data_IF_668044196814
#
_entry.id   IF_668044196814
#
_cell.length_a   1.000
_cell.length_b   1.000
_cell.length_c   1.000
_cell.angle_alpha   90.00
_cell.angle_beta   90.00
_cell.angle_gamma   90.00
#
_symmetry.space_group_name_H-M   'P 1'
#
loop_
_entity.id
_entity.type
_entity.pdbx_description
1 polymer ?
#
# COMPACT_ATOMS: atom_id res chain seq x y z
N UNK A 1 -38.98 65.13 4.25
CA UNK A 1 -37.95 65.24 4.55
C UNK A 1 -37.69 63.99 4.77
N UNK A 2 -36.83 63.15 4.14
CA UNK A 2 -36.55 61.74 4.07
C UNK A 2 -35.01 61.26 3.77
N UNK A 3 -34.37 60.95 5.04
CA UNK A 3 -32.40 60.83 4.78
C UNK A 3 -32.64 59.48 4.33
N UNK A 4 -32.73 58.51 3.31
CA UNK A 4 -32.45 57.20 3.23
C UNK A 4 -30.80 57.16 3.05
N UNK A 5 -30.29 56.45 4.19
CA UNK A 5 -28.75 55.90 3.97
C UNK A 5 -29.29 54.77 3.45
N UNK A 6 -27.61 54.76 2.23
CA UNK A 6 -27.56 53.20 1.20
C UNK A 6 -26.43 52.62 2.22
N UNK A 7 -26.70 51.56 2.78
CA UNK A 7 -25.40 50.76 3.24
C UNK A 7 -25.09 50.06 1.58
N UNK A 8 -23.45 50.34 2.15
CA UNK A 8 -22.55 49.64 0.58
C UNK A 8 -22.55 48.11 1.53
N UNK A 9 -23.14 47.38 1.50
CA UNK A 9 -22.77 45.21 1.77
C UNK A 9 -21.41 45.30 0.70
N UNK A 10 -20.38 45.12 1.30
CA UNK A 10 -19.24 44.33 0.68
C UNK A 10 -19.40 42.80 1.37
N UNK A 11 -19.65 42.33 0.22
CA UNK A 11 -19.76 40.55 -0.07
C UNK A 11 -18.06 40.47 0.04
N UNK A 12 -17.89 39.86 1.54
CA UNK A 12 -16.14 39.06 1.48
C UNK A 12 -16.80 38.18 1.01
N UNK A 13 -16.26 37.59 -0.33
CA UNK A 13 -16.34 35.83 -0.13
C UNK A 13 -15.07 35.69 0.35
N UNK A 14 -15.22 34.93 1.19
CA UNK A 14 -13.95 33.92 1.58
C UNK A 14 -14.20 32.79 0.94
N UNK A 15 -13.23 32.40 -0.25
CA UNK A 15 -12.65 31.47 -0.86
C UNK A 15 -11.98 30.64 0.30
N UNK A 16 -12.29 29.72 0.80
CA UNK A 16 -11.89 28.62 1.34
C UNK A 16 -11.89 27.58 0.37
N UNK A 17 -10.28 27.43 0.14
CA UNK A 17 -9.44 26.67 -0.23
C UNK A 17 -9.78 25.30 0.30
N UNK A 18 -10.52 24.42 -0.15
CA UNK A 18 -10.47 23.27 0.37
C UNK A 18 -9.04 22.54 -0.06
N UNK A 19 -7.81 23.15 0.33
CA UNK A 19 -6.65 22.31 -0.37
C UNK A 19 -5.82 21.76 0.95
N UNK A 20 -5.57 20.25 0.05
CA UNK A 20 -5.12 18.98 1.04
C UNK A 20 -5.43 18.64 2.51
N UNK A 21 -6.44 18.07 2.39
CA UNK A 21 -6.35 16.91 3.56
C UNK A 21 -5.74 16.01 3.20
N UNK A 22 -3.91 16.66 3.79
CA UNK A 22 -2.88 15.45 3.86
C UNK A 22 -3.65 14.26 4.23
N UNK A 23 -3.83 13.02 3.02
CA UNK A 23 -3.85 11.98 3.22
C UNK A 23 -2.74 11.38 4.12
N UNK A 24 -2.91 11.54 5.06
CA UNK A 24 -2.01 10.79 6.46
C UNK A 24 -2.20 9.41 6.12
N UNK A 25 -1.84 8.61 5.50
CA UNK A 25 -1.50 6.91 4.79
C UNK A 25 -1.08 6.80 6.51
N UNK A 26 -1.31 6.15 7.18
CA UNK A 26 -1.36 5.86 8.59
C UNK A 26 -0.76 4.32 8.65
N UNK A 27 -0.05 4.68 9.53
CA UNK A 27 1.24 3.29 9.75
C UNK A 27 0.65 1.83 9.26
N UNK A 28 1.26 1.01 8.36
CA UNK A 28 0.95 -0.17 7.67
C UNK A 28 0.00 -0.83 8.74
N UNK A 29 -1.35 -0.48 9.04
CA UNK A 29 -2.70 -1.30 10.00
C UNK A 29 -2.96 -2.83 9.19
N UNK A 30 -2.06 -3.56 10.28
CA UNK A 30 -1.85 -4.71 9.97
C UNK A 30 -3.81 -5.30 9.76
N UNK A 31 -3.99 -5.25 8.46
CA UNK A 31 -5.34 -4.95 8.06
C UNK A 31 -5.87 -6.80 7.68
N UNK A 32 -5.53 -7.69 8.52
CA UNK A 32 -5.70 -8.89 8.56
C UNK A 32 -5.01 -9.55 7.43
N UNK A 33 -5.09 -11.24 7.51
CA UNK A 33 -4.30 -11.83 6.74
C UNK A 33 -2.67 -12.23 7.04
N UNK A 34 -1.95 -13.00 6.57
CA UNK A 34 -0.85 -14.02 6.91
C UNK A 34 0.06 -13.45 6.35
N UNK A 35 0.89 -13.40 7.49
CA UNK A 35 2.46 -12.91 7.43
C UNK A 35 3.66 -13.56 7.14
N UNK A 36 5.07 -14.11 6.65
CA UNK A 36 6.19 -14.65 6.55
C UNK A 36 6.17 -13.75 7.86
N UNK A 37 7.57 -14.66 8.76
CA UNK A 37 8.39 -14.37 10.19
C UNK A 37 9.50 -13.55 8.98
N UNK A 38 9.48 -12.18 10.22
CA UNK A 38 9.87 -10.62 9.97
C UNK A 38 10.65 -10.00 10.90
N UNK A 39 11.43 -10.52 11.78
CA UNK A 39 11.92 -9.67 13.07
C UNK A 39 11.16 -10.18 14.30
N UNK A 40 11.04 -9.07 14.97
CA UNK A 40 9.77 -9.66 16.38
C UNK A 40 8.93 -9.22 16.13
N UNK A 41 8.17 -8.47 14.84
CA UNK A 41 6.88 -8.41 14.60
C UNK A 41 6.45 -9.77 14.33
N UNK A 42 6.70 -10.79 13.69
CA UNK A 42 6.49 -11.98 13.14
C UNK A 42 7.20 -12.74 13.79
N UNK A 43 7.26 -13.78 14.70
CA UNK A 43 8.56 -14.30 15.13
C UNK A 43 8.95 -15.56 14.09
N UNK A 44 9.85 -16.46 13.56
CA UNK A 44 10.38 -17.01 12.72
C UNK A 44 9.99 -18.44 13.84
N UNK A 45 10.05 -18.29 14.91
CA UNK A 45 10.32 -19.31 16.20
C UNK A 45 9.31 -19.01 17.26
N UNK A 46 8.48 -20.22 18.01
CA UNK A 46 7.70 -19.83 18.99
C UNK A 46 8.41 -20.95 19.74
N UNK A 47 7.83 -21.01 21.16
CA UNK A 47 7.83 -22.27 22.13
C UNK A 47 6.57 -22.09 22.79
N UNK A 48 5.91 -23.54 22.54
CA UNK A 48 5.02 -23.43 23.17
C UNK A 48 4.50 -24.06 24.66
N UNK A 49 3.68 -23.60 24.91
CA UNK A 49 3.47 -23.87 26.52
C UNK A 49 2.80 -24.86 27.37
N UNK A 50 1.89 -25.24 26.15
CA UNK A 50 0.41 -25.94 26.54
C UNK A 50 0.40 -27.35 25.41
N UNK A 51 -0.16 -28.35 25.26
CA UNK A 51 -0.66 -29.35 24.63
C UNK A 51 -1.76 -28.11 23.56
N UNK A 52 -1.05 -28.42 22.13
CA UNK A 52 -1.47 -27.13 21.21
C UNK A 52 -2.29 -27.97 19.91
N UNK A 53 -3.68 -28.19 19.95
CA UNK A 53 -3.91 -28.73 18.75
C UNK A 53 -3.89 -28.18 17.25
N UNK A 54 -3.51 -29.13 16.47
CA UNK A 54 -3.29 -28.73 15.00
C UNK A 54 -4.30 -28.90 14.03
N UNK A 55 -4.00 -28.65 12.64
CA UNK A 55 -4.99 -28.49 11.71
C UNK A 55 -4.54 -28.43 10.51
N UNK A 56 -5.27 -28.89 9.45
CA UNK A 56 -4.71 -29.27 7.76
C UNK A 56 -5.30 -27.83 7.08
N UNK A 57 -5.80 -26.65 7.94
CA UNK A 57 -6.40 -25.56 7.04
C UNK A 57 -6.29 -24.58 8.44
N UNK A 58 -6.49 -23.51 7.94
CA UNK A 58 -6.41 -21.89 8.85
C UNK A 58 -7.93 -22.02 9.71
N UNK A 59 -8.90 -22.72 9.04
CA UNK A 59 -10.21 -22.09 9.33
C UNK A 59 -11.05 -23.27 9.10
N UNK A 60 -10.93 -24.85 9.65
CA UNK A 60 -11.21 -26.30 9.33
C UNK A 60 -12.15 -26.30 10.43
N UNK A 61 -13.73 -26.46 9.21
CA UNK A 61 -14.62 -26.36 9.76
C UNK A 61 -14.96 -27.35 10.92
N UNK A 62 -15.88 -27.05 12.46
CA UNK A 62 -15.82 -28.13 13.09
C UNK A 62 -15.17 -28.35 14.38
N UNK A 63 -13.90 -27.36 13.97
CA UNK A 63 -12.60 -27.24 14.97
C UNK A 63 -12.02 -28.49 15.30
N UNK A 64 -12.24 -29.76 14.50
CA UNK A 64 -11.91 -30.96 14.51
C UNK A 64 -10.26 -30.89 14.28
N UNK A 65 -9.37 -31.20 15.65
CA UNK A 65 -8.08 -30.90 15.20
C UNK A 65 -7.59 -32.34 14.44
N UNK A 66 -6.03 -32.82 13.77
CA UNK A 66 -5.30 -34.22 13.46
C UNK A 66 -5.03 -34.90 14.39
N UNK A 67 -5.10 -34.08 15.66
CA UNK A 67 -4.08 -34.30 16.68
C UNK A 67 -3.36 -33.12 17.92
N UNK A 68 -2.61 -33.25 18.47
CA UNK A 68 -2.00 -32.38 19.64
C UNK A 68 -0.45 -32.41 19.23
N UNK A 69 0.24 -31.27 19.46
CA UNK A 69 1.29 -31.18 20.09
C UNK A 69 1.81 -30.75 21.64
N UNK A 70 2.94 -31.64 21.83
CA UNK A 70 3.07 -31.02 23.56
C UNK A 70 4.11 -29.89 23.80
N UNK A 71 3.98 -29.18 24.37
CA UNK A 71 5.44 -27.98 24.61
C UNK A 71 6.46 -28.16 23.96
N UNK A 72 6.71 -27.28 22.79
CA UNK A 72 8.00 -27.81 22.20
C UNK A 72 8.28 -26.26 21.89
N UNK A 73 9.40 -26.29 21.06
CA UNK A 73 9.73 -25.52 20.11
C UNK A 73 9.24 -25.53 18.68
N UNK A 74 8.97 -24.98 18.01
CA UNK A 74 8.61 -24.95 16.39
C UNK A 74 8.90 -23.50 16.14
N UNK A 75 9.19 -24.24 14.27
CA UNK A 75 9.42 -23.23 13.14
C UNK A 75 8.08 -22.03 12.31
N UNK A 76 8.31 -21.25 12.64
CA UNK A 76 6.92 -20.51 12.19
C UNK A 76 7.16 -20.06 10.90
N UNK A 77 6.22 -20.71 9.54
CA UNK A 77 6.62 -20.29 8.05
C UNK A 77 5.01 -19.08 8.25
N UNK A 78 4.11 -18.99 8.67
CA UNK A 78 3.11 -18.10 8.42
C UNK A 78 2.53 -17.87 9.80
N UNK A 79 1.86 -16.11 9.87
CA UNK A 79 1.16 -15.74 11.29
C UNK A 79 0.80 -15.29 10.76
N UNK A 80 -1.28 -15.33 11.66
CA UNK A 80 -1.78 -14.08 11.46
C UNK A 80 -1.98 -12.45 12.59
N UNK A 81 -1.61 -11.23 11.33
CA UNK A 81 -1.78 -10.04 11.75
C UNK A 81 -2.23 -9.43 13.55
N UNK A 82 -2.98 -10.60 14.38
CA UNK A 82 -3.72 -9.85 15.68
C UNK A 82 -2.83 -11.03 16.97
N UNK A 83 -1.54 -11.36 16.59
CA UNK A 83 -1.25 -12.82 17.43
C UNK A 83 -0.59 -12.53 18.47
N UNK A 84 0.07 -11.06 18.51
CA UNK A 84 -0.13 -11.13 20.07
C UNK A 84 -1.06 -10.27 21.58
N UNK A 85 -2.25 -9.66 20.62
CA UNK A 85 -3.33 -9.33 21.38
C UNK A 85 -4.69 -10.49 21.35
N UNK A 86 -4.56 -11.65 20.87
CA UNK A 86 -5.37 -12.67 21.03
C UNK A 86 -5.19 -13.91 20.27
N UNK A 87 -6.16 -14.69 19.85
CA UNK A 87 -6.23 -15.87 19.61
C UNK A 87 -5.65 -15.57 17.72
N UNK A 88 -4.89 -15.90 17.25
CA UNK A 88 -4.37 -16.41 15.66
C UNK A 88 -3.93 -17.54 15.16
N UNK A 89 -4.11 -17.81 13.84
CA UNK A 89 -3.51 -18.73 13.25
C UNK A 89 -1.84 -18.79 12.83
N UNK A 90 -1.18 -19.65 13.14
CA UNK A 90 -0.06 -19.69 12.98
C UNK A 90 -0.06 -20.95 11.92
N UNK A 91 1.32 -20.86 10.82
CA UNK A 91 1.59 -22.23 10.33
C UNK A 91 2.82 -22.42 10.90
N UNK A 92 2.66 -23.36 11.14
CA UNK A 92 4.51 -24.26 11.22
C UNK A 92 5.16 -25.14 10.24
N UNK A 93 5.92 -25.08 10.31
CA UNK A 93 7.19 -26.31 10.15
C UNK A 93 6.69 -28.08 10.94
N UNK A 94 6.42 -28.62 10.26
CA UNK A 94 6.66 -30.53 11.20
C UNK A 94 6.88 -31.15 10.15
N UNK A 95 7.27 -32.36 10.95
CA UNK A 95 7.30 -33.73 10.36
C UNK A 95 6.42 -34.16 9.54
N UNK A 96 5.65 -33.48 9.64
CA UNK A 96 4.08 -34.26 8.48
C UNK A 96 3.96 -32.95 7.16
N UNK A 97 4.76 -32.05 7.36
CA UNK A 97 4.90 -30.68 6.70
C UNK A 97 3.84 -29.89 7.26
N UNK A 98 3.54 -28.68 6.07
CA UNK A 98 3.05 -27.44 7.01
C UNK A 98 1.69 -27.99 8.15
N UNK A 99 1.59 -27.36 8.70
CA UNK A 99 0.27 -27.25 9.91
C UNK A 99 0.29 -26.56 10.41
N UNK A 100 -1.46 -26.10 10.51
CA UNK A 100 -2.11 -24.74 11.27
C UNK A 100 -2.32 -24.88 12.72
N UNK A 101 -1.88 -24.63 13.82
CA UNK A 101 -1.72 -24.29 14.84
C UNK A 101 -2.73 -22.81 15.50
N UNK A 102 -3.19 -22.72 16.48
CA UNK A 102 -4.37 -21.77 16.55
C UNK A 102 -4.17 -21.42 18.51
N UNK A 103 -2.65 -21.40 19.33
CA UNK A 103 -2.39 -20.88 20.19
C UNK A 103 -3.18 -19.92 20.65
N UNK A 104 -3.40 -19.45 21.88
CA UNK A 104 -3.52 -18.52 22.85
C UNK A 104 -2.23 -17.60 23.04
N UNK A 105 -2.35 -16.19 22.88
CA UNK A 105 -1.76 -15.80 23.31
C UNK A 105 -0.27 -15.89 24.63
N UNK A 106 -1.09 -16.64 25.79
CA UNK A 106 -0.73 -16.71 27.12
C UNK A 106 -0.21 -18.58 26.80
N UNK A 107 -0.33 -19.15 25.89
CA UNK A 107 0.01 -20.57 25.31
C UNK A 107 1.30 -20.43 24.94
N UNK A 108 2.10 -19.60 24.37
CA UNK A 108 2.95 -19.83 23.64
C UNK A 108 4.08 -18.41 24.51
N UNK A 109 5.67 -18.59 24.05
CA UNK A 109 6.58 -17.60 24.35
C UNK A 109 7.43 -17.31 22.92
N UNK A 110 8.20 -16.70 22.94
CA UNK A 110 9.57 -16.28 22.16
C UNK A 110 10.29 -15.46 23.20
N UNK A 111 11.89 -15.69 22.34
CA UNK A 111 13.07 -14.94 23.02
C UNK A 111 12.66 -13.53 22.91
N UNK A 112 13.53 -12.61 23.26
CA UNK A 112 12.98 -11.17 22.93
C UNK A 112 14.32 -10.75 22.06
N UNK A 113 14.39 -9.65 21.54
CA UNK A 113 15.49 -9.51 20.66
C UNK A 113 16.77 -9.36 21.64
N UNK A 114 18.03 -9.79 20.53
CA UNK A 114 19.58 -9.49 21.20
C UNK A 114 19.64 -7.98 21.87
N UNK A 115 18.87 -7.26 20.93
CA UNK A 115 19.11 -5.35 21.32
C UNK A 115 17.90 -4.59 20.89
N UNK A 116 17.58 -4.08 21.69
CA UNK A 116 16.70 -2.63 21.71
C UNK A 116 16.85 -1.50 21.94
N UNK A 117 16.16 -0.69 21.33
CA UNK A 117 16.40 1.03 21.36
C UNK A 117 15.28 1.43 22.89
N UNK A 118 16.14 1.48 23.11
CA UNK A 118 15.49 2.81 24.44
C UNK A 118 15.23 4.17 23.71
N UNK A 119 13.83 4.66 23.60
CA UNK A 119 13.12 5.78 23.05
C UNK A 119 13.46 6.87 24.05
N UNK A 120 13.47 6.78 25.66
CA UNK A 120 13.83 7.83 26.53
C UNK A 120 14.56 7.28 27.65
N UNK A 121 14.66 8.72 28.50
CA UNK A 121 15.61 8.16 29.91
C UNK A 121 14.97 7.15 30.77
N UNK A 122 15.50 6.14 30.51
CA UNK A 122 15.04 4.49 31.16
C UNK A 122 15.56 4.31 32.84
N UNK A 123 14.52 4.21 33.60
CA UNK A 123 15.03 3.87 35.07
C UNK A 123 15.54 2.17 34.94
N UNK A 124 16.80 2.04 35.84
CA UNK A 124 17.69 0.68 36.11
C UNK A 124 16.81 0.06 37.48
N UNK A 125 16.75 -1.14 37.29
CA UNK A 125 16.41 -1.77 39.13
C UNK A 125 17.77 -3.12 38.97
N UNK A 126 17.59 -3.30 40.43
CA UNK A 126 18.61 -4.42 40.61
C UNK A 126 17.60 -6.01 40.34
N UNK A 127 16.48 -5.48 40.77
CA UNK A 127 15.42 -6.75 40.32
C UNK A 127 13.90 -6.38 39.76
N UNK A 128 13.29 -7.22 39.35
CA UNK A 128 12.09 -7.13 39.20
C UNK A 128 11.08 -6.28 39.83
N UNK A 129 11.58 -5.64 40.29
CA UNK A 129 10.31 -4.70 41.24
C UNK A 129 10.91 -3.27 41.33
N UNK A 130 9.90 -2.32 40.89
CA UNK A 130 9.89 -0.57 41.23
C UNK A 130 9.63 -0.52 42.89
N UNK A 131 9.57 -1.52 43.66
CA UNK A 131 9.78 -1.08 45.11
C UNK A 131 11.05 -0.14 45.87
N UNK A 132 12.16 -0.84 45.00
CA UNK A 132 13.24 0.21 45.54
C UNK A 132 13.78 1.23 44.34
N UNK A 133 14.62 2.42 44.31
CA UNK A 133 14.69 3.65 43.82
C UNK A 133 16.02 2.26 43.08
N UNK A 134 15.47 3.24 41.72
CA UNK A 134 16.32 2.63 40.48
C UNK A 134 17.90 2.90 41.12
N UNK A 135 18.50 1.46 40.71
CA UNK A 135 20.08 1.58 40.44
C UNK A 135 20.90 2.67 39.76
N UNK A 136 19.89 3.35 38.34
CA UNK A 136 20.82 3.80 37.77
C UNK A 136 19.45 4.39 36.75
N UNK A 137 19.57 5.38 35.55
CA UNK A 137 19.30 5.26 34.10
C UNK A 137 19.58 5.52 33.27
N UNK A 138 19.64 4.99 31.84
CA UNK A 138 20.27 5.21 30.53
C UNK A 138 19.09 5.94 30.10
N UNK A 139 20.19 6.97 29.26
CA UNK A 139 19.27 7.86 28.08
C UNK A 139 19.09 6.95 26.69
N UNK A 140 18.60 7.27 25.87
CA UNK A 140 17.95 6.60 24.70
C UNK A 140 19.15 6.55 24.14
N UNK A 141 19.03 5.01 23.67
CA UNK A 141 20.27 4.38 23.04
C UNK A 141 19.80 2.55 22.90
N UNK A 142 20.64 2.03 22.02
CA UNK A 142 20.51 1.20 22.06
C UNK A 142 21.48 0.06 23.05
N UNK A 143 20.72 -0.78 23.33
CA UNK A 143 21.52 -1.98 24.46
C UNK A 143 21.13 -3.51 24.20
N UNK A 144 21.98 -3.71 24.89
CA UNK A 144 21.85 -5.69 24.46
C UNK A 144 20.96 -6.26 25.70
N UNK A 145 20.29 -6.96 25.08
CA UNK A 145 19.29 -7.66 25.86
C UNK A 145 19.90 -9.19 26.46
N UNK A 146 19.80 -9.39 27.52
CA UNK A 146 20.59 -10.79 28.34
C UNK A 146 19.14 -11.82 28.57
N UNK A 147 18.14 -11.24 28.90
CA UNK A 147 17.11 -12.10 29.53
C UNK A 147 15.64 -11.23 29.28
N UNK A 148 14.29 -11.46 29.44
CA UNK A 148 13.13 -10.81 29.51
C UNK A 148 12.42 -11.74 30.25
N UNK A 149 11.34 -11.27 31.90
CA UNK A 149 10.48 -12.08 31.90
C UNK A 149 9.40 -12.82 30.82
N UNK A 150 8.96 -14.03 31.61
CA UNK A 150 8.22 -14.62 30.44
C UNK A 150 6.79 -14.36 29.65
N UNK A 151 6.67 -14.68 28.78
CA UNK A 151 6.12 -13.59 27.76
C UNK A 151 5.68 -12.20 27.47
N UNK A 152 7.08 -11.96 27.16
CA UNK A 152 7.38 -10.06 27.90
C UNK A 152 6.60 -9.13 26.86
N UNK A 153 5.55 -10.40 25.89
CA UNK A 153 4.98 -9.37 24.96
C UNK A 153 3.68 -9.57 25.21
N UNK A 154 3.22 -10.71 25.91
CA UNK A 154 1.94 -10.56 26.11
C UNK A 154 0.76 -9.89 26.92
N UNK A 155 0.20 -8.94 26.41
CA UNK A 155 -0.76 -7.73 27.38
C UNK A 155 -2.09 -7.46 26.34
N UNK A 156 -3.13 -7.20 27.07
CA UNK A 156 -4.51 -6.96 26.84
C UNK A 156 -4.33 -5.00 26.29
N UNK A 157 -2.69 -4.74 27.21
CA UNK A 157 -2.75 -3.43 26.68
C UNK A 157 -1.64 -3.17 26.58
N UNK A 158 -1.11 -2.98 25.13
CA UNK A 158 0.21 -2.29 24.52
C UNK A 158 1.20 -1.40 25.78
N UNK A 159 0.84 -0.31 26.43
CA UNK A 159 0.90 0.30 26.98
C UNK A 159 1.66 -0.58 28.36
N UNK A 160 1.42 -1.52 28.51
CA UNK A 160 1.48 -2.13 29.99
C UNK A 160 3.47 -2.57 29.96
N UNK A 161 4.06 -2.41 30.89
CA UNK A 161 5.21 -2.85 30.98
C UNK A 161 5.88 -4.27 31.33
N UNK A 162 7.10 -4.91 30.63
CA UNK A 162 7.69 -5.96 30.60
C UNK A 162 8.93 -5.86 31.34
N UNK A 163 8.87 -6.54 32.44
CA UNK A 163 10.80 -6.69 32.55
C UNK A 163 11.66 -7.23 31.59
N UNK A 164 12.63 -6.26 31.36
CA UNK A 164 13.65 -6.77 30.45
C UNK A 164 14.82 -6.46 30.80
N UNK A 165 16.22 -7.54 31.04
CA UNK A 165 17.30 -7.44 31.56
C UNK A 165 18.25 -6.84 30.40
N UNK A 166 18.81 -5.62 30.81
CA UNK A 166 19.83 -5.29 29.73
C UNK A 166 21.40 -5.28 30.46
N UNK A 167 22.00 -5.86 29.55
CA UNK A 167 23.87 -5.25 29.90
C UNK A 167 24.00 -3.95 30.04
N UNK A 168 24.52 -3.62 30.78
CA UNK A 168 25.14 -2.42 30.68
C UNK A 168 27.12 -2.64 31.13
N UNK A 169 28.14 -1.76 30.76
CA UNK A 169 28.91 -1.90 30.70
C UNK A 169 30.07 -1.78 32.40
N UNK A 170 29.21 -0.98 33.19
CA UNK A 170 29.86 -0.58 34.23
C UNK A 170 28.56 -1.03 35.51
N UNK A 171 27.74 -1.42 35.23
CA UNK A 171 26.85 -1.93 36.18
C UNK A 171 26.56 -3.45 36.56
N UNK A 172 26.62 -4.12 35.04
CA UNK A 172 26.84 -5.24 34.37
C UNK A 172 24.93 -5.41 34.22
N UNK A 173 24.48 -6.02 34.29
CA UNK A 173 23.41 -6.53 33.79
C UNK A 173 22.12 -6.08 34.90
N UNK A 174 21.15 -5.28 34.70
CA UNK A 174 20.09 -4.48 35.43
C UNK A 174 18.93 -4.69 34.90
N UNK A 175 17.49 -4.46 35.49
CA UNK A 175 16.27 -4.48 34.85
C UNK A 175 15.98 -3.36 34.29
N UNK A 176 14.96 -3.45 33.22
CA UNK A 176 14.62 -2.39 32.93
C UNK A 176 12.60 -2.56 32.87
N UNK A 177 11.62 -1.77 33.14
CA UNK A 177 10.23 -2.22 32.97
C UNK A 177 9.95 -1.11 32.00
N UNK A 178 10.16 -1.54 31.00
CA UNK A 178 9.64 -0.87 29.72
C UNK A 178 8.29 -0.97 28.86
N UNK A 179 6.88 -0.43 28.41
CA UNK A 179 6.20 -0.42 28.10
C UNK A 179 5.98 -1.74 26.68
N UNK A 180 5.54 -2.70 26.47
CA UNK A 180 5.70 -3.07 25.75
C UNK A 180 5.83 -3.12 24.25
N UNK A 181 4.66 -1.52 23.96
CA UNK A 181 5.07 -1.17 22.75
C UNK A 181 6.10 -0.30 22.50
N UNK A 182 7.12 -0.42 22.98
CA UNK A 182 8.23 0.59 22.76
C UNK A 182 9.64 -0.59 23.11
N UNK A 183 9.44 -1.91 22.68
CA UNK A 183 10.06 -2.94 23.24
C UNK A 183 10.43 -3.00 21.54
N UNK A 184 11.32 -2.45 21.18
CA UNK A 184 11.60 -2.47 19.65
C UNK A 184 13.26 -2.88 19.27
N UNK A 185 13.15 -2.88 17.53
CA UNK A 185 14.61 -3.08 17.18
C UNK A 185 14.94 -2.72 15.72
N UNK A 186 15.87 -1.55 15.89
CA UNK A 186 16.13 -0.65 14.70
C UNK A 186 17.15 -1.77 14.06
N UNK A 187 16.76 -1.53 12.58
CA UNK A 187 17.72 -2.31 11.71
C UNK A 187 17.79 -1.20 10.40
N UNK A 188 18.93 -1.44 9.44
CA UNK A 188 19.62 -0.46 8.47
C UNK A 188 18.65 -1.28 7.20
N UNK A 189 17.76 -0.32 6.59
CA UNK A 189 16.97 -0.58 5.59
C UNK A 189 17.92 0.18 4.41
N UNK A 190 17.60 0.57 2.95
CA UNK A 190 18.02 0.96 1.77
C UNK A 190 16.65 0.76 0.74
N UNK A 191 15.95 1.59 1.20
CA UNK A 191 14.69 1.57 0.54
C UNK A 191 14.13 2.81 -0.31
N UNK A 192 13.87 3.23 -1.44
CA UNK A 192 13.71 4.10 -2.34
C UNK A 192 11.83 4.20 -2.07
N UNK A 193 11.26 5.36 -1.90
CA UNK A 193 10.32 5.40 -1.74
C UNK A 193 9.52 6.95 -2.37
N UNK A 194 8.16 6.70 -1.92
CA UNK A 194 7.63 8.41 -2.34
C UNK A 194 6.51 8.66 -1.13
N UNK A 195 6.70 10.14 -0.64
CA UNK A 195 5.98 10.53 0.25
C UNK A 195 4.88 11.57 -0.31
N UNK A 196 3.64 11.61 0.00
CA UNK A 196 3.35 12.96 0.07
C UNK A 196 3.22 13.79 0.81
N UNK A 197 3.60 13.61 1.83
CA UNK A 197 4.60 14.76 2.80
C UNK A 197 5.24 13.81 3.93
N UNK A 198 6.51 14.45 4.21
CA UNK A 198 7.24 13.79 5.34
C UNK A 198 7.41 15.04 6.36
N UNK A 199 7.34 15.08 7.72
CA UNK A 199 7.58 16.22 8.47
C UNK A 199 8.73 16.44 8.61
N UNK A 200 9.02 17.34 8.96
CA UNK A 200 9.71 18.77 8.90
C UNK A 200 11.38 17.68 9.67
N UNK A 201 10.47 17.52 10.86
CA UNK A 201 11.67 16.84 11.72
C UNK A 201 10.66 15.77 12.73
N UNK A 202 11.03 14.95 12.87
CA UNK A 202 10.71 13.93 13.75
C UNK A 202 11.66 12.67 14.60
N UNK A 203 12.21 12.78 15.76
CA UNK A 203 12.38 11.62 16.42
C UNK A 203 11.70 10.63 16.56
N UNK A 204 12.55 9.34 16.53
CA UNK A 204 11.51 8.33 16.71
C UNK A 204 10.33 8.16 18.10
N UNK A 205 10.96 8.57 19.10
CA UNK A 205 9.72 8.38 19.86
C UNK A 205 8.45 9.36 19.62
N UNK A 206 9.12 10.39 19.29
CA UNK A 206 7.65 11.26 18.17
C UNK A 206 6.86 10.58 17.50
N UNK A 207 7.43 10.19 15.91
CA UNK A 207 7.41 9.31 15.20
C UNK A 207 5.97 8.70 15.65
N UNK A 208 7.00 7.59 16.80
CA UNK A 208 5.87 6.03 17.55
C UNK A 208 4.73 6.61 18.40
N UNK A 209 4.28 8.40 18.10
CA UNK A 209 3.57 8.73 19.27
C UNK A 209 3.92 8.58 21.19
N UNK A 210 5.36 8.58 21.24
CA UNK A 210 5.56 8.48 22.68
C UNK A 210 5.82 10.16 23.08
N UNK A 211 5.80 10.38 23.89
CA UNK A 211 6.21 12.14 24.50
C UNK A 211 4.80 12.83 23.91
N UNK A 212 4.97 13.98 25.10
CA UNK A 212 4.37 15.09 24.41
C UNK A 212 4.39 15.86 23.15
N UNK A 213 5.82 15.67 22.44
CA UNK A 213 5.75 16.06 21.33
C UNK A 213 5.18 15.67 20.21
N UNK A 214 4.29 16.32 19.05
CA UNK A 214 3.75 16.51 17.97
C UNK A 214 4.68 16.31 16.54
N UNK A 215 4.77 15.10 15.62
CA UNK A 215 5.64 16.03 14.68
C UNK A 215 5.03 17.50 14.21
N UNK A 216 6.38 18.06 13.17
CA UNK A 216 5.78 19.25 12.30
C UNK A 216 6.09 19.14 11.51
N UNK A 217 4.65 19.22 11.03
CA UNK A 217 4.28 19.16 9.74
C UNK A 217 4.23 20.14 8.73
N UNK A 218 4.60 21.78 9.27
CA UNK A 218 4.25 23.11 8.68
C UNK A 218 5.24 23.19 7.68
N UNK A 219 6.54 22.81 7.27
CA UNK A 219 7.35 22.34 6.18
C UNK A 219 6.98 21.08 5.20
N UNK A 220 6.21 20.43 5.14
CA UNK A 220 5.89 19.07 4.62
C UNK A 220 6.11 19.03 3.52
N UNK A 221 7.11 18.21 3.00
CA UNK A 221 7.78 17.76 1.46
C UNK A 221 6.94 16.51 0.72
N UNK A 222 6.32 16.50 -0.23
CA UNK A 222 6.27 15.31 -1.03
C UNK A 222 7.32 15.69 -2.13
N UNK A 223 8.00 13.75 -2.52
CA UNK A 223 8.90 13.66 -3.04
C UNK A 223 9.51 12.11 -3.01
N UNK A 224 10.56 11.83 -3.49
CA UNK A 224 10.97 10.58 -3.58
C UNK A 224 12.29 10.83 -2.49
N UNK A 225 12.22 9.74 -1.61
CA UNK A 225 13.48 9.50 -0.29
C UNK A 225 13.92 8.56 -0.31
N UNK A 226 14.74 8.19 0.62
CA UNK A 226 15.00 7.03 0.80
C UNK A 226 15.21 6.42 2.52
N UNK A 227 14.14 5.42 2.59
CA UNK A 227 14.38 5.18 3.70
C UNK A 227 15.99 4.43 4.33
N UNK A 228 16.17 4.73 5.46
CA UNK A 228 17.96 3.85 5.91
C UNK A 228 17.91 3.44 7.52
N UNK A 229 16.34 3.45 8.10
CA UNK A 229 16.59 2.65 8.64
C UNK A 229 15.43 2.32 9.18
N UNK A 230 14.60 1.27 9.64
CA UNK A 230 13.25 1.05 10.36
C UNK A 230 13.30 0.30 11.85
N UNK A 231 12.17 0.95 12.72
CA UNK A 231 12.47 0.88 13.85
C UNK A 231 10.77 -0.18 13.78
N UNK A 232 11.18 -1.37 14.40
CA UNK A 232 9.65 -2.17 14.52
C UNK A 232 9.66 -2.77 16.17
N UNK A 233 8.46 -3.00 16.60
CA UNK A 233 8.21 -3.04 17.67
C UNK A 233 7.40 -4.84 17.35
N UNK A 234 6.85 -4.81 18.16
CA UNK A 234 5.51 -6.47 17.76
C UNK A 234 4.28 -5.77 17.11
N UNK A 235 3.70 -4.15 17.59
CA UNK A 235 2.62 -3.85 17.21
C UNK A 235 2.95 -2.65 16.28
N UNK A 236 3.78 -2.31 16.04
CA UNK A 236 3.86 -1.13 14.97
C UNK A 236 5.19 -1.06 14.60
N UNK A 237 5.36 0.22 13.65
CA UNK A 237 6.64 0.59 13.03
C UNK A 237 7.44 1.99 12.93
N UNK A 238 8.60 2.67 12.85
CA UNK A 238 8.50 3.64 12.26
C UNK A 238 9.64 3.49 11.52
N UNK A 239 10.15 4.40 10.54
CA UNK A 239 10.82 4.96 9.17
C UNK A 239 11.99 5.79 9.45
N UNK A 240 13.19 5.78 9.18
CA UNK A 240 14.03 6.89 9.35
C UNK A 240 14.27 6.98 7.99
N UNK A 241 13.93 8.93 7.35
CA UNK A 241 13.83 8.83 6.14
C UNK A 241 15.20 9.75 6.37
N UNK A 242 15.93 9.72 4.86
CA UNK A 242 17.01 10.75 4.48
C UNK A 242 16.33 11.95 4.07
N UNK A 243 16.43 13.25 4.08
CA UNK A 243 15.99 14.52 3.79
C UNK A 243 17.06 15.16 3.30
N UNK A 244 17.59 16.22 2.50
CA UNK A 244 18.65 17.43 2.38
C UNK A 244 18.71 17.68 3.36
N UNK A 245 17.80 18.08 4.67
CA UNK A 245 17.88 18.75 5.60
C UNK A 245 18.77 17.58 6.56
N UNK A 246 18.72 16.26 7.16
CA UNK A 246 19.09 15.35 7.83
C UNK A 246 17.83 14.57 7.64
N UNK A 247 18.16 13.56 8.72
CA UNK A 247 17.11 12.32 9.26
C UNK A 247 15.51 12.48 9.55
N UNK A 248 14.72 12.14 9.16
CA UNK A 248 13.41 12.17 10.41
C UNK A 248 12.80 11.09 10.26
N UNK A 249 12.39 10.96 11.31
CA UNK A 249 11.04 9.70 11.35
C UNK A 249 9.80 9.75 10.98
N UNK A 250 9.07 8.97 10.64
CA UNK A 250 7.87 8.86 10.60
C UNK A 250 6.99 7.28 10.30
N UNK A 251 6.13 7.38 10.61
CA UNK A 251 5.23 6.28 10.84
C UNK A 251 4.76 5.58 9.08
N UNK A 252 4.58 6.58 8.61
CA UNK A 252 4.08 6.61 7.45
C UNK A 252 5.31 5.45 6.57
N UNK A 253 4.90 4.24 6.00
CA UNK A 253 5.93 3.54 5.09
C UNK A 253 6.08 4.30 3.43
N UNK A 254 5.49 5.41 3.14
CA UNK A 254 5.35 5.88 1.82
C UNK A 254 4.69 5.03 0.81
N UNK A 255 5.12 5.49 -0.78
CA UNK A 255 5.05 4.20 -1.99
C UNK A 255 6.31 3.57 -2.22
N UNK A 256 6.33 2.44 -1.79
CA UNK A 256 7.64 1.61 -2.65
C UNK A 256 8.19 1.91 -4.05
N UNK A 257 9.32 2.42 -3.97
CA UNK A 257 9.76 1.87 -5.68
C UNK A 257 10.84 1.32 -5.88
N UNK A 258 10.39 0.24 -6.49
CA UNK A 258 11.57 -0.71 -6.69
C UNK A 258 12.69 -0.24 -7.63
N UNK A 259 13.60 -0.87 -7.50
CA UNK A 259 14.73 -0.31 -8.77
C UNK A 259 14.58 -2.08 -9.49
N UNK A 260 14.64 -1.62 -10.64
CA UNK A 260 14.81 -2.51 -11.91
C UNK A 260 16.08 -2.24 -12.84
N UNK A 261 15.86 -3.63 -13.43
CA UNK A 261 17.12 -3.47 -14.78
C UNK A 261 16.57 -4.67 -15.83
N UNK A 262 15.43 -4.55 -16.57
CA UNK A 262 14.37 -5.01 -17.35
C UNK A 262 14.34 -4.18 -18.38
N UNK A 263 13.92 -5.38 -19.66
CA UNK A 263 13.23 -4.52 -20.87
C UNK A 263 11.98 -4.45 -21.03
N UNK A 264 11.22 -3.98 -21.83
CA UNK A 264 9.60 -3.74 -21.85
C UNK A 264 9.49 -3.71 -23.40
N UNK A 265 8.82 -4.33 -24.37
CA UNK A 265 8.02 -4.26 -25.74
C UNK A 265 7.06 -3.19 -25.87
N UNK A 266 7.03 -2.39 -26.11
CA UNK A 266 5.38 -1.25 -26.42
C UNK A 266 5.29 -1.67 -27.22
N UNK A 267 4.02 -2.26 -28.15
CA UNK A 267 3.66 -2.75 -29.10
C UNK A 267 2.41 -2.02 -29.45
N UNK A 268 1.71 -1.00 -28.36
CA UNK A 268 0.60 -0.15 -28.83
C UNK A 268 0.91 0.98 -28.23
N UNK A 269 0.41 2.19 -28.78
CA UNK A 269 -0.02 3.59 -28.18
C UNK A 269 0.28 3.42 -26.28
N UNK A 270 1.39 4.05 -25.73
CA UNK A 270 1.50 3.81 -24.11
C UNK A 270 1.87 5.66 -23.93
N UNK A 271 1.05 6.37 -23.12
CA UNK A 271 1.61 7.88 -22.68
C UNK A 271 2.53 7.27 -21.75
N UNK A 272 3.35 8.16 -22.31
CA UNK A 272 4.81 8.55 -21.26
C UNK A 272 4.25 9.60 -20.16
N UNK A 273 3.68 9.23 -19.04
CA UNK A 273 3.36 10.25 -18.20
C UNK A 273 4.90 10.93 -17.35
N UNK A 274 5.25 12.47 -17.06
CA UNK A 274 5.60 12.54 -16.23
C UNK A 274 5.79 12.52 -15.09
N UNK A 275 4.99 12.28 -14.25
CA UNK A 275 4.83 11.92 -12.66
C UNK A 275 3.47 11.29 -12.19
N UNK A 276 3.30 10.10 -11.43
CA UNK A 276 2.35 9.42 -11.19
C UNK A 276 1.90 9.90 -9.87
N UNK A 277 2.26 10.72 -9.09
CA UNK A 277 1.84 11.05 -7.58
C UNK A 277 0.95 12.44 -7.78
N UNK A 278 0.63 13.04 -8.94
CA UNK A 278 -0.01 14.05 -9.58
C UNK A 278 -1.36 13.61 -10.33
N UNK A 279 -1.51 12.67 -10.20
CA UNK A 279 -3.28 12.61 -10.96
C UNK A 279 -2.97 12.15 -12.40
N UNK A 280 -1.97 12.22 -12.68
CA UNK A 280 -1.67 11.99 -14.21
C UNK A 280 -2.02 13.01 -15.28
N UNK A 281 -1.46 14.21 -14.61
CA UNK A 281 -2.11 15.55 -15.13
C UNK A 281 -1.26 15.76 -16.76
N UNK A 282 0.75 15.29 -16.36
CA UNK A 282 0.85 16.07 -17.48
C UNK A 282 1.48 14.53 -18.68
N UNK A 283 1.02 14.16 -19.69
CA UNK A 283 1.83 13.17 -20.37
C UNK A 283 3.11 13.99 -20.95
N UNK A 284 3.73 13.19 -21.01
CA UNK A 284 5.17 14.20 -22.03
C UNK A 284 5.40 13.52 -23.24
N UNK A 285 5.18 12.25 -23.90
CA UNK A 285 5.08 11.80 -25.29
C UNK A 285 3.91 10.41 -25.03
N UNK A 286 4.04 10.08 -26.59
CA UNK A 286 3.29 8.67 -26.68
C UNK A 286 4.31 8.06 -27.46
N UNK A 287 4.46 6.61 -26.74
CA UNK A 287 5.46 5.70 -26.98
C UNK A 287 4.45 4.55 -27.99
N UNK A 288 5.21 3.73 -29.00
CA UNK A 288 4.35 2.41 -29.66
C UNK A 288 5.63 2.02 -30.36
N UNK A 289 5.90 0.78 -30.87
CA UNK A 289 6.39 0.13 -31.39
C UNK A 289 8.12 0.20 -31.30
N UNK A 290 8.32 -0.03 -29.99
CA UNK A 290 9.71 -0.09 -29.30
C UNK A 290 9.74 -0.78 -28.13
N UNK A 291 11.31 -0.95 -27.88
CA UNK A 291 11.56 -1.80 -26.45
C UNK A 291 11.78 -0.64 -25.73
N UNK A 292 11.71 -0.47 -24.47
CA UNK A 292 11.97 0.72 -23.54
C UNK A 292 13.02 -0.13 -22.25
N UNK A 293 13.83 0.86 -21.56
CA UNK A 293 14.70 0.24 -20.27
C UNK A 293 13.42 0.43 -19.21
N UNK A 294 13.30 -0.42 -18.58
CA UNK A 294 12.83 -0.33 -17.16
C UNK A 294 14.01 0.27 -15.98
N UNK A 295 13.58 0.98 -15.03
CA UNK A 295 14.61 1.25 -14.07
C UNK A 295 14.05 1.17 -12.66
N UNK A 296 13.18 1.32 -12.72
CA UNK A 296 11.91 1.42 -11.53
C UNK A 296 10.39 0.98 -11.93
N UNK A 297 9.74 0.29 -11.00
CA UNK A 297 8.82 0.15 -10.83
C UNK A 297 8.28 0.75 -9.02
N UNK A 298 6.91 0.55 -9.25
CA UNK A 298 6.02 0.40 -8.24
C UNK A 298 4.71 -0.50 -8.34
N UNK A 299 4.67 -1.11 -7.36
CA UNK A 299 3.83 -2.58 -7.64
C UNK A 299 2.35 -2.61 -6.76
N UNK A 300 2.60 -1.13 -5.64
CA UNK A 300 1.67 -1.14 -4.86
C UNK A 300 0.92 -0.42 -5.56
N UNK A 301 -0.67 -0.42 -4.94
CA UNK A 301 -1.85 0.51 -5.26
C UNK A 301 -1.81 2.06 -5.11
N UNK A 302 -1.79 2.69 -6.55
CA UNK A 302 -1.61 4.37 -6.14
C UNK A 302 -2.87 4.85 -6.01
N UNK A 303 -3.12 5.44 -4.41
CA UNK A 303 -4.55 6.16 -4.95
C UNK A 303 -4.80 7.51 -5.92
N UNK A 304 -3.97 7.98 -6.68
CA UNK A 304 -3.91 9.21 -7.77
C UNK A 304 -5.13 8.70 -8.53
N UNK A 305 -5.75 9.86 -8.58
CA UNK A 305 -6.61 9.97 -10.10
C UNK A 305 -8.29 10.16 -9.46
N UNK A 306 -8.55 11.04 -10.26
CA UNK A 306 -10.01 11.50 -10.17
C UNK A 306 -11.19 10.28 -11.03
N UNK A 307 -11.64 9.60 -10.39
CA UNK A 307 -12.58 8.33 -11.05
C UNK A 307 -12.80 7.29 -9.84
N UNK A 308 -14.01 6.37 -10.04
CA UNK A 308 -14.13 5.15 -9.96
C UNK A 308 -13.71 3.92 -10.16
N UNK A 309 -12.18 3.89 -11.12
CA UNK A 309 -12.37 3.26 -12.46
C UNK A 309 -11.27 2.58 -11.59
N UNK A 310 -11.15 0.93 -11.40
CA UNK A 310 -10.95 -0.02 -10.67
C UNK A 310 -9.24 -0.49 -11.27
N UNK A 311 -9.05 0.00 -12.68
CA UNK A 311 -8.64 -0.43 -13.25
C UNK A 311 -6.76 0.01 -13.45
N UNK A 312 -6.51 1.26 -12.61
CA UNK A 312 -5.30 1.71 -12.11
C UNK A 312 -5.17 1.33 -11.08
N UNK A 313 -5.87 1.30 -10.08
CA UNK A 313 -5.56 1.02 -8.69
C UNK A 313 -4.88 0.06 -8.25
N UNK A 314 -4.94 -1.09 -8.99
CA UNK A 314 -4.08 -2.54 -8.87
C UNK A 314 -3.09 -2.85 -9.98
N UNK A 315 -2.13 -1.77 -10.60
CA UNK A 315 -1.84 -2.05 -12.20
C UNK A 315 -0.43 -1.36 -11.53
N UNK A 316 0.70 -1.95 -12.25
CA UNK A 316 2.52 -2.25 -11.84
C UNK A 316 2.91 -0.84 -12.64
N UNK A 317 3.14 0.52 -12.26
CA UNK A 317 3.87 1.66 -12.56
C UNK A 317 5.36 1.03 -13.07
N UNK A 318 5.70 1.68 -14.07
CA UNK A 318 7.25 1.37 -14.98
C UNK A 318 7.75 2.43 -15.55
N UNK A 319 9.08 2.90 -14.42
CA UNK A 319 9.64 4.08 -15.10
C UNK A 319 10.66 3.25 -16.03
N UNK A 320 10.45 4.37 -17.20
CA UNK A 320 11.06 3.69 -18.54
C UNK A 320 11.51 5.06 -19.23
N UNK A 321 12.61 4.17 -19.68
CA UNK A 321 13.73 5.61 -20.62
C UNK A 321 13.09 4.79 -22.22
N UNK A 322 12.82 5.40 -23.03
CA UNK A 322 12.62 5.35 -24.24
C UNK A 322 13.11 6.48 -25.40
N UNK A 323 12.90 6.12 -26.33
CA UNK A 323 13.22 7.15 -27.73
C UNK A 323 12.75 8.31 -27.75
N UNK A 324 11.75 9.07 -26.76
CA UNK A 324 11.08 9.77 -26.63
C UNK A 324 11.08 10.75 -24.97
N UNK A 325 12.41 9.95 -24.34
CA UNK A 325 12.25 10.53 -23.05
C UNK A 325 12.26 9.67 -21.97
N UNK A 326 12.03 10.18 -20.81
CA UNK A 326 12.35 9.47 -19.41
C UNK A 326 10.84 9.54 -19.11
N UNK A 327 9.80 8.69 -18.08
CA UNK A 327 8.93 8.77 -17.81
C UNK A 327 8.28 7.46 -17.31
N UNK A 328 6.80 7.48 -16.49
CA UNK A 328 6.42 6.59 -16.42
C UNK A 328 5.72 5.81 -17.22
N UNK A 329 5.20 4.80 -17.19
CA UNK A 329 3.98 3.97 -18.22
C UNK A 329 3.44 3.09 -17.02
N UNK A 330 2.24 2.63 -17.35
CA UNK A 330 1.40 1.20 -16.91
C UNK A 330 0.83 0.86 -18.16
N UNK A 331 0.89 -0.54 -17.79
CA UNK A 331 0.82 -1.47 -19.47
C UNK A 331 -1.00 -1.56 -19.23
N UNK A 332 -1.41 -0.89 -18.62
CA UNK A 332 -3.08 -0.90 -18.22
C UNK A 332 -3.77 0.23 -18.68
N UNK A 333 -3.01 0.99 -18.99
CA UNK A 333 -3.33 2.79 -19.78
C UNK A 333 -2.66 2.84 -20.95
N UNK A 334 -3.50 3.36 -22.06
CA UNK A 334 -3.10 3.27 -23.45
C UNK A 334 -4.00 2.43 -24.29
N UNK A 335 -3.28 2.76 -25.62
CA UNK A 335 -4.32 1.48 -26.25
C UNK A 335 -3.94 0.25 -25.99
N UNK A 336 -4.99 -0.62 -25.87
CA UNK A 336 -5.31 -2.00 -25.23
C UNK A 336 -4.37 -3.13 -26.11
N UNK A 337 -3.74 -4.04 -25.57
CA UNK A 337 -2.74 -5.03 -26.70
C UNK A 337 -3.93 -5.87 -27.11
N UNK A 338 -4.98 -6.06 -26.43
CA UNK A 338 -6.12 -7.07 -26.78
C UNK A 338 -7.03 -6.62 -27.30
N UNK A 339 -7.35 -5.48 -28.02
CA UNK A 339 -8.03 -5.14 -28.89
C UNK A 339 -8.15 -5.92 -30.26
N UNK A 340 -9.86 -6.06 -30.72
CA UNK A 340 -9.43 -6.78 -31.69
C UNK A 340 -10.07 -6.08 -32.81
N UNK A 341 -9.70 -6.08 -33.94
CA UNK A 341 -10.03 -5.24 -35.32
C UNK A 341 -11.43 -5.58 -35.46
N UNK A 342 -12.28 -4.78 -35.97
CA UNK A 342 -13.61 -4.78 -36.68
C UNK A 342 -14.22 -4.09 -37.74
N UNK A 343 -15.39 -4.13 -38.24
CA UNK A 343 -15.60 -3.53 -39.08
C UNK A 343 -17.12 -3.02 -39.17
N UNK A 344 -17.32 -2.27 -38.20
CA UNK A 344 -18.98 -1.73 -37.67
C UNK A 344 -19.29 -0.18 -37.68
N UNK A 345 -20.56 -0.68 -37.79
CA UNK A 345 -21.43 0.58 -37.59
C UNK A 345 -22.05 0.94 -36.73
N UNK A 346 -21.58 1.47 -35.65
CA UNK A 346 -23.06 1.87 -34.42
C UNK A 346 -23.46 3.30 -34.08
N UNK A 347 -24.44 2.89 -33.89
CA UNK A 347 -25.62 3.80 -33.79
C UNK A 347 -25.63 4.60 -32.18
N UNK A 348 -24.84 5.63 -31.94
CA UNK A 348 -24.84 6.48 -30.73
C UNK A 348 -25.74 6.83 -30.55
N UNK A 349 -26.93 6.56 -29.47
CA UNK A 349 -28.20 7.32 -29.52
C UNK A 349 -27.74 8.54 -28.01
N UNK A 350 -27.13 7.76 -27.10
CA UNK A 350 -27.05 8.52 -25.59
C UNK A 350 -25.65 8.99 -25.60
N UNK A 351 -25.54 10.05 -25.17
CA UNK A 351 -24.39 11.09 -25.37
C UNK A 351 -23.38 10.16 -24.50
N UNK A 352 -22.02 10.35 -25.31
CA UNK A 352 -20.68 9.65 -24.86
C UNK A 352 -19.54 10.44 -25.42
N UNK A 353 -18.85 10.83 -24.42
CA UNK A 353 -17.49 11.57 -24.83
C UNK A 353 -16.76 10.17 -25.64
N UNK A 354 -16.09 11.03 -26.63
CA UNK A 354 -14.66 10.49 -27.01
C UNK A 354 -13.52 10.34 -26.79
N UNK A 355 -12.93 9.20 -25.79
CA UNK A 355 -11.82 9.31 -24.93
C UNK A 355 -10.67 8.91 -26.00
N UNK A 356 -9.26 9.30 -25.02
CA UNK A 356 -8.46 9.12 -26.06
C UNK A 356 -7.58 7.46 -26.15
N UNK A 357 -8.04 7.19 -24.95
CA UNK A 357 -7.77 5.49 -24.38
C UNK A 357 -8.99 5.02 -23.35
N UNK A 358 -9.38 4.13 -23.50
CA UNK A 358 -9.94 3.71 -22.04
C UNK A 358 -10.13 4.55 -21.27
N UNK A 359 -11.08 5.13 -20.44
CA UNK A 359 -11.58 5.60 -19.07
C UNK A 359 -10.20 7.13 -19.49
N UNK A 360 -9.76 7.61 -20.29
CA UNK A 360 -8.53 8.46 -20.50
C UNK A 360 -9.42 9.72 -21.67
N UNK A 361 -10.12 10.92 -21.12
CA UNK A 361 -10.40 12.11 -22.20
C UNK A 361 -9.12 12.59 -22.84
N UNK A 362 -9.65 13.00 -23.97
CA UNK A 362 -8.37 14.19 -24.31
C UNK A 362 -7.99 15.12 -23.67
N UNK A 363 -6.80 15.14 -23.16
CA UNK A 363 -6.43 16.82 -22.28
C UNK A 363 -7.05 17.80 -23.07
N UNK A 364 -7.26 17.94 -24.42
CA UNK A 364 -7.39 19.47 -24.97
C UNK A 364 -8.93 20.02 -25.92
N UNK A 365 -9.65 18.74 -24.96
CA UNK A 365 -10.84 18.81 -26.10
C UNK A 365 -11.74 17.73 -25.61
N UNK A 366 -13.23 17.77 -25.01
CA UNK A 366 -14.30 16.91 -25.02
C UNK A 366 -14.88 16.99 -26.08
N UNK A 367 -15.30 15.77 -27.12
CA UNK A 367 -15.85 15.42 -27.77
C UNK A 367 -17.07 14.47 -27.69
N UNK A 368 -18.09 14.96 -27.53
CA UNK A 368 -19.56 14.77 -27.44
C UNK A 368 -20.36 13.77 -28.61
N UNK A 369 -20.10 12.82 -28.67
CA UNK A 369 -21.47 11.66 -29.48
C UNK A 369 -22.93 11.95 -28.99
N UNK A 370 -23.87 11.87 -30.08
CA UNK A 370 -24.99 11.86 -29.60
C UNK A 370 -25.84 11.62 -31.32
N UNK A 371 -26.88 11.17 -31.09
CA UNK A 371 -27.59 11.05 -32.69
C UNK A 371 -27.19 10.67 -33.36
N UNK A 372 -26.22 10.26 -33.53
CA UNK A 372 -25.23 9.74 -34.73
C UNK A 372 -24.45 8.35 -34.98
N UNK A 373 -24.20 8.01 -36.19
CA UNK A 373 -23.52 6.57 -36.48
C UNK A 373 -21.85 7.06 -36.96
N UNK A 374 -21.34 6.18 -36.20
CA UNK A 374 -19.74 6.31 -36.18
C UNK A 374 -19.26 5.21 -36.59
N UNK A 375 -17.99 4.62 -37.26
CA UNK A 375 -17.63 3.67 -37.69
C UNK A 375 -16.47 3.28 -36.70
N UNK A 376 -16.37 1.84 -36.80
CA UNK A 376 -15.93 1.50 -35.24
C UNK A 376 -14.76 0.45 -35.74
N UNK A 377 -13.66 0.54 -35.36
CA UNK A 377 -12.38 -0.03 -35.85
C UNK A 377 -11.74 -1.23 -35.03
N UNK A 378 -12.39 -1.10 -34.02
CA UNK A 378 -11.20 -2.27 -33.04
C UNK A 378 -12.95 -2.01 -31.66
N UNK A 379 -12.84 -3.43 -30.81
CA UNK A 379 -13.27 -3.88 -30.05
C UNK A 379 -12.87 -4.30 -29.08
N UNK A 380 -12.74 -3.72 -27.41
CA UNK A 380 -12.17 -4.09 -26.60
C UNK A 380 -12.56 -4.21 -25.22
N UNK A 381 -13.03 -5.84 -24.57
CA UNK A 381 -13.26 -6.00 -23.68
C UNK A 381 -12.22 -5.57 -22.26
N UNK A 382 -12.93 -4.91 -20.98
CA UNK A 382 -11.75 -4.17 -19.94
C UNK A 382 -11.66 -5.95 -19.35
N UNK A 383 -10.80 -5.73 -18.52
CA UNK A 383 -10.26 -7.03 -17.07
C UNK A 383 -12.11 -6.83 -16.59
N UNK A 384 -11.98 -8.14 -15.49
CA UNK A 384 -12.49 -7.97 -14.65
C UNK A 384 -14.13 -7.72 -14.30
N UNK A 385 -14.79 -7.82 -15.42
CA UNK A 385 -16.19 -7.51 -15.45
C UNK A 385 -16.18 -6.26 -16.10
N UNK A 386 -15.69 -5.51 -16.69
CA UNK A 386 -15.30 -4.38 -17.10
C UNK A 386 -16.31 -3.88 -17.95
N UNK A 387 -16.55 -2.17 -19.09
CA UNK A 387 -17.50 -2.59 -19.76
C UNK A 387 -16.74 -2.79 -20.85
N UNK A 388 -17.55 -3.12 -22.21
CA UNK A 388 -16.53 -3.06 -23.74
C UNK A 388 -16.57 -2.05 -24.14
N UNK A 389 -15.41 -1.57 -25.01
CA UNK A 389 -14.92 -0.10 -25.07
C UNK A 389 -15.12 -0.44 -26.92
N UNK A 390 -15.49 0.19 -27.76
CA UNK A 390 -15.54 0.51 -29.43
C UNK A 390 -14.50 1.82 -29.77
N UNK A 391 -13.40 1.11 -30.53
CA UNK A 391 -12.51 2.41 -30.70
C UNK A 391 -13.21 2.86 -32.17
N UNK A 392 -13.53 4.36 -31.90
CA UNK A 392 -14.58 4.82 -33.20
C UNK A 392 -13.77 5.88 -33.76
N UNK A 393 -14.12 6.49 -35.36
CA UNK A 393 -13.44 6.99 -35.71
C UNK A 393 -14.35 8.38 -36.33
N UNK A 394 -14.29 9.69 -35.82
CA UNK A 394 -15.05 10.96 -36.08
C UNK A 394 -13.99 12.28 -36.17
N UNK A 395 -14.46 13.42 -36.94
CA UNK A 395 -14.17 14.11 -37.20
C UNK A 395 -12.54 14.56 -37.65
N UNK A 396 -12.23 13.49 -37.83
CA UNK A 396 -10.38 12.96 -38.37
C UNK A 396 -10.06 12.78 -37.05
N UNK A 397 -10.52 12.04 -35.99
CA UNK A 397 -10.22 11.89 -34.51
C UNK A 397 -10.53 9.95 -34.34
N UNK A 398 -9.72 9.53 -33.92
CA UNK A 398 -9.77 8.23 -33.78
C UNK A 398 -9.57 8.20 -32.02
N UNK A 399 -10.80 7.54 -31.34
CA UNK A 399 -10.82 7.18 -29.48
C UNK A 399 -11.86 6.25 -29.29
N UNK A 400 -11.97 5.89 -28.02
CA UNK A 400 -12.54 5.18 -27.52
C UNK A 400 -13.86 5.52 -26.70
N UNK A 401 -15.26 4.71 -27.11
CA UNK A 401 -16.28 4.99 -26.47
C UNK A 401 -16.77 3.64 -25.63
N UNK A 402 -17.49 3.67 -24.74
CA UNK A 402 -18.04 2.92 -23.62
C UNK A 402 -19.52 2.04 -24.25
N UNK A 403 -19.17 0.75 -24.64
CA UNK A 403 -20.57 0.41 -25.13
C UNK A 403 -21.47 0.09 -23.84
N UNK A 404 -22.61 0.11 -23.70
CA UNK A 404 -23.34 0.46 -22.71
C UNK A 404 -24.44 -0.85 -22.89
N UNK A 405 -25.34 -0.91 -23.71
CA UNK A 405 -26.26 -2.55 -24.05
C UNK A 405 -26.68 -1.99 -25.33
N UNK A 406 -27.23 -3.00 -25.81
CA UNK A 406 -28.60 -3.11 -27.50
C UNK A 406 -29.60 -2.05 -27.34
N UNK A 407 -29.60 -1.92 -25.75
CA UNK A 407 -31.40 -0.94 -26.02
C UNK A 407 -30.82 0.55 -26.46
N UNK A 408 -29.21 0.90 -26.03
CA UNK A 408 -28.51 2.46 -26.15
C UNK A 408 -28.18 2.22 -27.34
N UNK A 409 -27.29 1.36 -28.23
CA UNK A 409 -26.35 1.40 -28.98
C UNK A 409 -27.04 0.27 -29.97
N UNK A 410 -26.93 0.80 -31.16
CA UNK A 410 -27.44 -0.83 -32.44
C UNK A 410 -25.83 -0.45 -32.93
N UNK A 411 -25.25 -1.93 -33.43
CA UNK A 411 -24.33 -2.51 -33.66
C UNK A 411 -24.52 -2.90 -34.99
N UNK A 412 -24.06 -2.61 -36.45
CA UNK A 412 -24.11 -3.16 -37.30
C UNK A 412 -22.73 -3.46 -38.19
N UNK A 413 -22.20 -5.18 -38.08
CA UNK A 413 -21.34 -6.06 -38.19
C UNK A 413 -22.00 -5.93 -39.92
N UNK A 414 -20.62 -4.87 -41.11
CA UNK A 414 -20.25 -5.14 -42.12
C UNK A 414 -19.92 -5.90 -42.64
N UNK A 415 -18.78 -6.78 -42.29
CA UNK A 415 -18.64 -8.12 -42.75
C UNK A 415 -19.59 -8.79 -43.01
N UNK A 416 -20.44 -9.24 -41.93
CA UNK A 416 -21.46 -10.23 -41.95
C UNK A 416 -22.61 -9.69 -42.67
N UNK A 417 -22.66 -8.26 -42.69
CA UNK A 417 -24.09 -7.82 -43.20
C UNK A 417 -25.24 -8.07 -42.23
N UNK A 418 -25.00 -8.26 -40.77
CA UNK A 418 -25.73 -8.17 -40.02
C UNK A 418 -25.86 -7.48 -38.75
N UNK A 419 -27.12 -7.48 -38.57
CA UNK A 419 -27.22 -6.56 -36.85
C UNK A 419 -26.87 -7.44 -35.56
N UNK A 420 -25.71 -6.90 -35.41
CA UNK A 420 -24.92 -8.30 -34.47
C UNK A 420 -25.44 -7.56 -32.95
N UNK A 421 -26.35 -8.75 -32.47
CA UNK A 421 -26.97 -9.00 -31.43
C UNK A 421 -25.77 -9.75 -30.51
N UNK A 422 -25.80 -8.84 -28.86
CA UNK A 422 -24.67 -8.92 -28.29
C UNK A 422 -24.46 -10.40 -27.78
N UNK A 423 -25.32 -11.57 -28.39
CA UNK A 423 -24.37 -12.48 -28.52
C UNK A 423 -23.28 -12.89 -28.76
N UNK A 424 -23.01 -12.76 -30.23
CA UNK A 424 -21.86 -12.44 -30.99
C UNK A 424 -20.66 -11.45 -30.28
N UNK A 425 -20.99 -10.68 -29.69
CA UNK A 425 -19.27 -9.92 -29.28
C UNK A 425 -19.03 -10.73 -28.37
N UNK A 426 -20.06 -11.12 -26.89
CA UNK A 426 -19.73 -12.36 -26.24
C UNK A 426 -19.16 -13.56 -26.54
N UNK A 427 -19.17 -14.06 -27.81
CA UNK A 427 -18.63 -14.88 -28.31
C UNK A 427 -17.37 -14.78 -28.75
N UNK A 428 -17.29 -13.70 -29.42
CA UNK A 428 -15.83 -13.12 -29.90
C UNK A 428 -14.72 -12.72 -29.15
N UNK A 429 -15.09 -12.34 -27.74
CA UNK A 429 -14.26 -11.90 -26.80
C UNK A 429 -14.24 -13.04 -25.68
N UNK A 430 -14.63 -14.46 -25.81
CA UNK A 430 -14.30 -15.30 -24.90
C UNK A 430 -13.58 -16.58 -26.01
N UNK A 431 -13.67 -16.27 -26.79
CA UNK A 431 -12.50 -16.72 -28.11
C UNK A 431 -10.70 -16.12 -28.04
N UNK A 432 -10.62 -15.11 -27.76
CA UNK A 432 -9.86 -14.27 -27.32
C UNK A 432 -9.48 -14.13 -25.61
#
# INVERSE_FOLDING_TARGET
MIKRKIFAITILAAGLGLGSLAHQTKAETIYGGSYAPEGIRFPATIELLAETPYYTAPNQPDDEPEGTFAPQEVNVLTVESSWSIGTAAWKIETMFGPRWIRPNPWEIDMEPPKHITLLEETPLYRSQSTKGEPAASLSAQEVEVVAAEKQWFYTNDPSSKAWIKVHTTWLGDLWAHIPVNQIGTVHKVQQKVHYYGLPANGDLSTAMGFGEQKQDWSDSKAGDYEIVREFTTIYDRAFEVQTEQGTTWTRDKGVTILSANETMEILREKPLIHVVWDGLKKEDAVIAGETVTVFEKIEERLWTGRGPYPIWYNSTWYHVRSSKGTGWINKSIGEPEGAIPVHWKVVVKDPKELQRYPETPFSSSSLLLRDQTVEVTEVWKSPNFGPVWLKAHVDGRSGWIPYWDSLQDTIWDEDTQTASQMRMIRQLLCLA
#
